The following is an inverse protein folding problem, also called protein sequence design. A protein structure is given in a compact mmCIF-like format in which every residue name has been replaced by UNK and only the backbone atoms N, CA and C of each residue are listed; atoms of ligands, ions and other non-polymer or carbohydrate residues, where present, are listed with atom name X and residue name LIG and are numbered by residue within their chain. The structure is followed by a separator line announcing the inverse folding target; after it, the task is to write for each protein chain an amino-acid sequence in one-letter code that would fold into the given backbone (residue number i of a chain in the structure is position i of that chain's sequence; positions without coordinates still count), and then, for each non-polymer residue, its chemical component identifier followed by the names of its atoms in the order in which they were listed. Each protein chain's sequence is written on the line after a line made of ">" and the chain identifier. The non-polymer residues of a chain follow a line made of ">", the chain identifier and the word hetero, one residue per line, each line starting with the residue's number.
data_IF_269667605910
#
_entry.id   IF_269667605910
#
_cell.length_a   1.000
_cell.length_b   1.000
_cell.length_c   1.000
_cell.angle_alpha   90.00
_cell.angle_beta   90.00
_cell.angle_gamma   90.00
#
_symmetry.space_group_name_H-M   'P 1'
#
loop_
_entity.id
_entity.type
_entity.pdbx_description
1 polymer ?
#
# COMPACT_ATOMS: atom_id res chain seq x y z
N UNK A 1 0.60 6.65 15.33
CA UNK A 1 1.62 5.56 16.38
C UNK A 1 2.18 6.24 17.61
N UNK A 2 2.79 7.53 17.80
CA UNK A 2 3.32 8.02 18.80
C UNK A 2 3.00 8.65 20.05
N UNK A 3 0.57 8.61 19.87
CA UNK A 3 -0.04 8.88 20.73
C UNK A 3 -0.68 7.66 21.56
N UNK A 4 -0.46 6.59 20.43
CA UNK A 4 -0.69 5.58 21.18
C UNK A 4 0.69 5.10 21.86
N UNK A 5 1.87 4.92 21.93
CA UNK A 5 2.86 4.97 22.64
C UNK A 5 2.81 5.79 24.09
N UNK A 6 2.64 7.28 23.84
CA UNK A 6 2.12 7.68 24.79
C UNK A 6 0.98 7.03 26.11
N UNK A 7 -0.11 7.05 25.48
CA UNK A 7 -1.22 6.61 25.92
C UNK A 7 -1.13 5.45 26.71
N UNK A 8 -0.35 4.58 26.11
CA UNK A 8 0.46 3.27 26.71
C UNK A 8 0.93 3.72 28.09
N UNK A 9 2.10 4.57 27.82
CA UNK A 9 2.82 4.99 28.95
C UNK A 9 2.07 5.87 30.46
N UNK A 10 0.89 6.62 29.66
CA UNK A 10 -0.03 7.42 30.82
C UNK A 10 -0.90 6.41 31.51
N UNK A 11 -1.70 4.89 31.24
CA UNK A 11 -1.99 3.94 31.90
C UNK A 11 -0.81 2.87 32.27
N UNK A 12 0.20 2.70 32.00
CA UNK A 12 1.11 1.92 32.46
C UNK A 12 1.57 2.58 33.87
N UNK A 13 2.49 1.52 34.37
CA UNK A 13 3.43 2.29 35.64
C UNK A 13 3.83 3.43 35.84
N UNK A 14 4.45 3.88 34.17
CA UNK A 14 5.35 4.79 33.85
C UNK A 14 6.77 4.64 34.60
N UNK A 15 7.59 6.34 34.20
CA UNK A 15 8.64 6.07 35.08
C UNK A 15 9.25 7.04 35.84
N UNK A 16 8.09 7.89 36.10
CA UNK A 16 8.47 9.64 36.85
C UNK A 16 9.16 10.45 35.81
N UNK A 17 8.86 10.14 34.84
CA UNK A 17 9.45 11.34 33.72
C UNK A 17 8.31 11.40 32.76
N UNK A 18 8.33 12.93 32.22
CA UNK A 18 7.37 13.54 31.35
C UNK A 18 7.25 12.55 29.91
N UNK A 19 7.96 11.50 29.75
CA UNK A 19 7.40 11.19 28.38
C UNK A 19 7.81 11.52 27.15
N UNK A 20 8.83 12.42 27.19
CA UNK A 20 8.96 13.13 25.78
C UNK A 20 9.86 12.16 25.14
N UNK A 21 10.41 11.27 25.36
CA UNK A 21 11.17 10.51 24.40
C UNK A 21 10.76 9.09 24.16
N UNK A 22 8.82 8.58 24.42
CA UNK A 22 8.41 7.64 24.42
C UNK A 22 7.62 7.96 22.99
N UNK A 23 7.78 7.40 22.25
CA UNK A 23 7.60 7.13 20.82
C UNK A 23 7.31 5.76 20.27
N UNK A 24 6.22 5.22 19.47
CA UNK A 24 6.53 3.94 18.91
C UNK A 24 7.67 3.58 18.16
N UNK A 25 8.34 2.69 18.69
CA UNK A 25 9.48 2.28 17.93
C UNK A 25 9.77 1.68 16.34
N UNK A 26 9.42 2.47 15.48
CA UNK A 26 9.27 2.15 14.20
C UNK A 26 10.47 2.36 13.38
N UNK A 27 11.37 1.44 13.39
CA UNK A 27 13.07 1.70 12.88
C UNK A 27 13.61 1.20 11.18
N UNK A 28 14.39 1.58 10.80
CA UNK A 28 14.92 0.66 9.45
C UNK A 28 15.20 -0.92 9.83
N UNK A 29 15.89 -1.09 10.53
CA UNK A 29 16.19 -2.74 10.71
C UNK A 29 15.68 -3.11 12.52
N UNK A 30 15.77 -4.60 12.23
CA UNK A 30 15.73 -5.22 13.49
C UNK A 30 16.91 -4.65 14.54
N UNK A 31 17.97 -5.19 13.91
CA UNK A 31 19.43 -4.23 15.43
C UNK A 31 19.14 -3.21 15.71
N UNK A 32 18.59 -2.03 14.79
CA UNK A 32 18.25 -0.78 15.47
C UNK A 32 16.53 -1.25 16.22
N UNK A 33 15.95 -1.88 15.97
CA UNK A 33 14.97 -2.13 16.77
C UNK A 33 14.99 -2.12 18.04
N UNK A 34 16.14 -3.46 18.65
CA UNK A 34 16.41 -3.90 19.98
C UNK A 34 17.17 -2.85 20.54
N UNK A 35 18.00 -1.99 19.75
CA UNK A 35 18.24 -0.83 20.62
C UNK A 35 17.35 0.18 20.94
N UNK A 36 16.75 0.48 20.13
CA UNK A 36 15.65 1.40 20.22
C UNK A 36 14.46 1.63 21.11
N UNK A 37 13.94 0.50 21.21
CA UNK A 37 12.74 0.03 21.71
C UNK A 37 12.95 -0.04 23.23
N UNK A 38 14.37 0.57 23.62
CA UNK A 38 14.47 -0.13 25.36
C UNK A 38 14.43 1.76 25.57
N UNK A 39 14.77 2.41 25.11
CA UNK A 39 14.71 3.83 25.53
C UNK A 39 13.55 4.35 24.92
N UNK A 40 13.10 3.89 24.16
CA UNK A 40 11.37 4.62 23.43
C UNK A 40 10.38 4.10 24.21
N UNK A 41 10.43 2.78 24.67
CA UNK A 41 9.38 2.36 25.60
C UNK A 41 9.39 2.34 26.92
N UNK A 42 10.32 2.92 27.67
CA UNK A 42 10.43 3.10 28.92
C UNK A 42 9.74 3.33 29.47
N UNK A 43 9.23 2.90 30.94
CA UNK A 43 8.27 2.94 31.82
C UNK A 43 6.75 2.05 31.16
N UNK A 44 6.82 1.64 29.79
CA UNK A 44 5.25 1.09 29.20
C UNK A 44 5.42 -0.57 30.14
N UNK A 45 4.47 -0.69 30.21
CA UNK A 45 3.75 -2.02 30.82
C UNK A 45 4.45 -3.16 30.06
N UNK A 46 4.98 -4.34 30.79
CA UNK A 46 5.67 -5.30 29.77
C UNK A 46 4.51 -5.62 28.81
N UNK A 47 3.16 -6.22 29.14
CA UNK A 47 2.72 -6.68 27.88
C UNK A 47 2.58 -5.64 26.76
N UNK A 48 2.66 -3.93 27.05
CA UNK A 48 2.83 -3.35 25.77
C UNK A 48 3.84 -3.44 25.33
N UNK A 49 5.20 -3.76 26.03
CA UNK A 49 5.86 -3.68 24.83
C UNK A 49 6.39 -4.93 23.98
N UNK A 50 5.39 -6.07 24.75
CA UNK A 50 5.59 -7.30 24.10
C UNK A 50 4.84 -7.21 23.15
N UNK A 51 3.36 -6.67 22.95
CA UNK A 51 2.58 -6.47 21.60
C UNK A 51 3.62 -5.38 20.64
N UNK A 52 4.21 -4.51 21.10
CA UNK A 52 4.89 -3.64 19.97
C UNK A 52 6.07 -4.62 19.41
N UNK A 53 6.72 -5.87 20.03
CA UNK A 53 7.65 -6.11 19.43
C UNK A 53 7.26 -7.24 19.02
N UNK A 54 5.83 -7.92 19.06
CA UNK A 54 5.00 -8.90 18.03
C UNK A 54 4.59 -7.96 17.06
N UNK A 55 4.42 -6.75 16.67
CA UNK A 55 3.88 -6.14 15.87
C UNK A 55 5.49 -5.83 14.47
N UNK A 56 6.89 -6.35 15.33
CA UNK A 56 7.81 -6.05 14.54
C UNK A 56 7.90 -4.66 13.54
N UNK A 57 7.93 -3.58 14.25
CA UNK A 57 7.58 -2.21 13.29
C UNK A 57 9.06 -1.96 13.06
N UNK A 58 9.41 -2.80 11.95
CA UNK A 58 10.67 -2.36 11.06
C UNK A 58 10.51 -3.13 9.78
N UNK A 59 11.47 -2.94 9.06
CA UNK A 59 11.21 -2.67 6.83
C UNK A 59 11.05 -4.34 7.09
N UNK A 60 11.95 -5.04 7.85
CA UNK A 60 12.13 -6.58 7.33
C UNK A 60 10.50 -7.44 8.34
N UNK A 61 10.15 -6.74 8.82
CA UNK A 61 8.77 -7.41 9.91
C UNK A 61 7.68 -6.83 9.01
N UNK A 62 7.00 -5.78 9.38
CA UNK A 62 5.27 -4.80 9.47
C UNK A 62 6.06 -4.16 8.00
N UNK A 63 6.31 -4.42 7.03
CA UNK A 63 6.35 -3.77 5.83
C UNK A 63 5.73 -2.38 5.52
N UNK A 64 4.36 -2.61 5.65
CA UNK A 64 3.47 -1.65 5.79
C UNK A 64 3.41 -0.70 7.03
N UNK A 65 3.72 -0.60 7.94
CA UNK A 65 3.84 0.08 9.14
C UNK A 65 4.84 0.72 9.15
N UNK A 66 6.39 0.15 8.36
CA UNK A 66 7.20 0.77 8.08
C UNK A 66 6.98 2.13 7.07
N UNK A 67 6.42 1.54 6.12
CA UNK A 67 5.71 2.49 4.81
C UNK A 67 5.23 3.73 5.70
N UNK A 68 3.93 3.63 6.40
CA UNK A 68 3.54 4.26 6.92
C UNK A 68 4.20 5.67 7.84
N UNK A 69 5.17 5.04 7.75
CA UNK A 69 6.10 5.48 8.89
C UNK A 69 7.54 6.84 8.27
N UNK A 70 7.78 5.97 6.91
CA UNK A 70 9.02 7.11 6.13
C UNK A 70 8.04 8.24 5.16
N UNK A 71 6.76 7.22 4.83
CA UNK A 71 6.30 8.32 4.14
C UNK A 71 5.76 9.72 4.56
N UNK A 72 5.01 9.19 6.36
CA UNK A 72 4.82 10.41 6.83
C UNK A 72 6.12 11.40 7.24
N UNK A 73 7.54 10.63 7.76
CA UNK A 73 8.14 11.70 7.70
C UNK A 73 8.64 12.38 6.38
N UNK A 74 8.75 11.55 5.44
CA UNK A 74 8.96 12.57 3.80
C UNK A 74 7.86 13.88 3.72
N UNK A 75 6.71 12.83 4.03
CA UNK A 75 5.41 14.42 4.06
C UNK A 75 6.13 15.59 4.82
N UNK A 76 6.43 15.63 6.13
CA UNK A 76 7.35 16.56 7.19
C UNK A 76 8.15 17.29 6.25
N UNK A 77 9.02 16.88 5.54
CA UNK A 77 10.20 17.23 4.85
C UNK A 77 9.98 18.08 3.78
N UNK A 78 9.53 17.35 2.81
CA UNK A 78 8.76 17.27 1.72
C UNK A 78 7.44 16.90 1.21
N UNK A 79 6.84 18.02 0.81
CA UNK A 79 5.34 18.43 0.20
C UNK A 79 5.23 16.99 -0.75
N UNK A 80 6.20 17.20 -1.76
CA UNK A 80 6.23 16.54 -3.29
C UNK A 80 6.62 14.81 -3.13
N UNK A 81 4.99 13.91 -3.26
CA UNK A 81 5.30 12.33 -2.89
C UNK A 81 5.15 12.73 -4.64
N UNK A 82 6.23 11.15 -5.21
CA UNK A 82 6.31 11.24 -6.48
C UNK A 82 5.09 10.25 -7.15
N UNK A 83 4.26 11.10 -7.57
CA UNK A 83 3.27 9.66 -8.62
C UNK A 83 3.86 9.61 -10.26
N UNK A 84 3.10 8.37 -10.47
CA UNK A 84 3.18 7.90 -11.99
C UNK A 84 2.20 7.47 -12.35
N UNK A 85 2.32 6.99 -13.56
CA UNK A 85 0.74 6.28 -14.04
C UNK A 85 1.08 5.08 -14.68
N UNK A 86 0.53 4.14 -13.95
CA UNK A 86 0.82 2.58 -15.33
C UNK A 86 -0.61 2.07 -15.57
N UNK A 87 -0.17 0.96 -16.76
CA UNK A 87 -0.74 0.53 -17.21
C UNK A 87 -1.51 -0.96 -16.18
N UNK A 88 -3.24 -0.86 -15.92
CA UNK A 88 -4.20 -1.46 -15.20
C UNK A 88 -4.53 -2.53 -15.65
N UNK A 89 -5.01 -2.31 -16.54
CA UNK A 89 -6.14 -3.82 -17.36
C UNK A 89 -6.66 -3.16 -18.65
N UNK A 90 -7.47 -4.17 -19.53
CA UNK A 90 -8.12 -3.79 -20.51
C UNK A 90 -9.22 -4.93 -20.94
N UNK A 91 -10.63 -4.62 -20.93
CA UNK A 91 -11.54 -5.29 -21.47
C UNK A 91 -11.42 -6.10 -22.38
N UNK A 92 -11.10 -7.56 -22.30
CA UNK A 92 -10.72 -8.04 -23.42
C UNK A 92 -11.90 -9.24 -23.53
N UNK A 93 -12.75 -9.18 -22.53
CA UNK A 93 -14.17 -9.64 -22.93
C UNK A 93 -14.80 -9.04 -23.65
N UNK A 94 -15.17 -7.99 -23.84
CA UNK A 94 -16.24 -7.11 -24.61
C UNK A 94 -14.98 -6.91 -25.87
N UNK A 95 -13.99 -6.72 -26.34
CA UNK A 95 -13.27 -7.13 -27.15
C UNK A 95 -13.91 -8.42 -28.14
N UNK A 96 -13.56 -9.39 -27.58
CA UNK A 96 -13.91 -10.88 -28.43
C UNK A 96 -15.53 -10.66 -28.53
N UNK A 97 -15.81 -10.64 -27.30
CA UNK A 97 -17.45 -10.84 -28.00
C UNK A 97 -18.03 -9.53 -29.45
N UNK A 98 -17.42 -8.67 -29.10
CA UNK A 98 -17.70 -7.55 -30.21
C UNK A 98 -16.95 -7.96 -31.55
N UNK A 99 -15.94 -9.00 -31.91
CA UNK A 99 -15.39 -9.44 -32.93
C UNK A 99 -15.85 -10.93 -33.11
N UNK A 100 -16.52 -11.27 -32.39
CA UNK A 100 -17.55 -12.59 -32.59
C UNK A 100 -18.81 -12.36 -33.32
N UNK A 101 -19.32 -11.28 -32.76
CA UNK A 101 -20.43 -10.58 -33.38
C UNK A 101 -20.24 -10.44 -35.03
N UNK A 102 -19.62 -9.28 -35.03
CA UNK A 102 -18.68 -8.97 -35.99
C UNK A 102 -18.88 -10.88 -37.70
N UNK A 103 -18.42 -11.30 -36.80
CA UNK A 103 -18.07 -12.89 -37.97
C UNK A 103 -19.36 -13.56 -37.83
N UNK A 104 -20.47 -13.69 -36.67
CA UNK A 104 -21.57 -14.39 -36.55
C UNK A 104 -22.78 -13.45 -36.29
N UNK A 105 -23.00 -12.60 -37.46
CA UNK A 105 -24.37 -11.63 -37.36
C UNK A 105 -25.72 -12.16 -36.80
N UNK A 106 -25.75 -13.48 -37.31
CA UNK A 106 -27.13 -14.13 -37.22
C UNK A 106 -27.16 -14.81 -35.70
N UNK A 107 -26.10 -14.73 -34.66
CA UNK A 107 -26.32 -15.78 -33.44
C UNK A 107 -26.09 -14.64 -32.70
N UNK A 108 -27.09 -14.69 -31.58
CA UNK A 108 -27.26 -13.67 -30.17
C UNK A 108 -26.34 -14.05 -29.58
N UNK A 109 -25.58 -13.62 -29.41
CA UNK A 109 -24.17 -13.64 -28.57
C UNK A 109 -24.29 -12.59 -27.34
N UNK A 110 -24.24 -13.37 -25.95
CA UNK A 110 -24.73 -12.61 -25.03
C UNK A 110 -23.41 -11.38 -24.17
N UNK A 111 -23.68 -9.92 -24.13
CA UNK A 111 -22.50 -9.49 -23.68
C UNK A 111 -21.77 -9.94 -22.37
N UNK A 112 -19.92 -9.77 -22.63
CA UNK A 112 -19.43 -10.21 -21.68
C UNK A 112 -18.09 -8.96 -20.97
N UNK A 113 -18.47 -8.42 -20.05
CA UNK A 113 -17.41 -7.82 -19.86
C UNK A 113 -16.19 -8.36 -18.73
N UNK A 114 -15.09 -8.51 -18.94
CA UNK A 114 -13.98 -8.74 -18.26
C UNK A 114 -12.76 -8.17 -18.78
N UNK A 115 -11.99 -7.59 -17.41
CA UNK A 115 -10.42 -7.01 -17.36
C UNK A 115 -10.03 -7.75 -17.02
N UNK A 116 -9.17 -7.68 -17.89
CA UNK A 116 -7.36 -8.21 -17.30
C UNK A 116 -6.50 -7.37 -17.84
N UNK A 117 -5.58 -7.85 -16.16
CA UNK A 117 -4.49 -7.45 -15.82
C UNK A 117 -2.95 -7.28 -16.73
N UNK A 118 -2.41 -6.55 -16.95
CA UNK A 118 -1.00 -7.21 -18.23
C UNK A 118 0.16 -7.27 -17.12
N UNK A 119 0.98 -8.68 -17.35
CA UNK A 119 1.69 -8.75 -16.93
C UNK A 119 3.01 -8.01 -16.76
N UNK A 120 3.21 -7.10 -17.45
CA UNK A 120 4.08 -5.69 -17.41
C UNK A 120 3.28 -4.51 -17.25
N UNK A 121 2.97 -4.07 -16.47
CA UNK A 121 1.98 -2.56 -16.08
C UNK A 121 3.03 -1.28 -16.77
N UNK A 122 3.39 -1.37 -17.54
CA UNK A 122 4.70 -0.30 -18.42
C UNK A 122 4.63 0.38 -17.19
N UNK A 123 5.35 0.72 -16.33
CA UNK A 123 5.61 1.43 -15.81
C UNK A 123 7.21 2.30 -15.33
N UNK A 124 7.23 3.61 -15.58
CA UNK A 124 6.28 4.55 -15.74
C UNK A 124 5.98 4.85 -17.28
N UNK A 125 4.27 5.01 -17.35
CA UNK A 125 3.98 4.97 -18.66
C UNK A 125 4.76 6.12 -19.32
N UNK A 126 4.95 5.58 -20.93
CA UNK A 126 5.40 6.52 -22.09
C UNK A 126 4.63 6.64 -23.14
N UNK A 127 4.72 7.78 -23.98
CA UNK A 127 3.97 8.20 -25.21
C UNK A 127 5.06 6.90 -26.46
N UNK A 128 4.18 5.98 -26.98
CA UNK A 128 4.67 5.12 -27.97
C UNK A 128 4.63 3.82 -27.09
N UNK A 129 4.14 3.67 -25.91
CA UNK A 129 4.11 2.01 -25.31
C UNK A 129 2.71 1.27 -26.26
N UNK A 130 3.07 0.40 -26.49
CA UNK A 130 1.91 -0.37 -26.75
C UNK A 130 1.21 -1.29 -25.90
N UNK A 131 -0.08 -1.01 -25.45
CA UNK A 131 -1.07 -1.16 -24.62
C UNK A 131 -1.53 -2.81 -25.02
N UNK A 132 -1.91 -2.59 -26.21
CA UNK A 132 -2.42 -4.00 -27.02
C UNK A 132 -2.24 -4.09 -28.48
N UNK A 133 -1.64 -5.50 -28.42
CA UNK A 133 -1.18 -5.96 -30.38
C UNK A 133 -2.54 -7.03 -30.84
N UNK A 134 -3.34 -6.72 -31.37
CA UNK A 134 -4.23 -7.71 -31.73
C UNK A 134 -3.81 -8.57 -33.03
N UNK A 135 -4.22 -9.96 -33.26
CA UNK A 135 -4.16 -10.52 -34.24
C UNK A 135 -3.57 -9.53 -35.76
N UNK A 136 -2.82 -10.41 -36.79
CA UNK A 136 -2.93 -9.71 -37.91
C UNK A 136 -3.92 -9.68 -38.74
N UNK A 137 -4.11 -8.25 -39.31
CA UNK A 137 -5.15 -7.62 -39.86
C UNK A 137 -6.65 -7.58 -39.02
N UNK A 138 -6.37 -7.62 -37.88
CA UNK A 138 -7.50 -7.13 -37.15
C UNK A 138 -8.08 -5.36 -37.69
N UNK A 139 -9.04 -5.15 -37.52
CA UNK A 139 -9.69 -3.63 -37.41
C UNK A 139 -9.53 -3.34 -36.07
N UNK A 140 -8.58 -1.77 -35.88
CA UNK A 140 -9.10 -1.40 -34.98
C UNK A 140 -10.36 -1.00 -34.11
N UNK A 141 -10.30 -1.70 -32.45
CA UNK A 141 -11.58 -1.45 -32.07
C UNK A 141 -11.45 0.27 -31.07
N UNK A 142 -11.94 0.72 -31.90
CA UNK A 142 -12.05 2.48 -30.95
C UNK A 142 -13.02 2.84 -29.57
N UNK A 143 -14.17 1.21 -29.38
CA UNK A 143 -14.57 1.18 -28.38
C UNK A 143 -14.31 0.41 -27.02
N UNK A 144 -12.61 -0.25 -27.11
CA UNK A 144 -11.66 -0.66 -26.83
C UNK A 144 -11.15 0.22 -25.11
N UNK A 145 -11.87 -0.29 -24.00
CA UNK A 145 -11.67 0.42 -22.65
C UNK A 145 -10.40 -0.19 -22.17
N UNK A 146 -9.77 0.45 -21.89
CA UNK A 146 -8.31 0.41 -20.95
C UNK A 146 -8.74 1.09 -19.94
N UNK A 147 -7.95 0.93 -18.35
CA UNK A 147 -7.57 1.25 -17.30
C UNK A 147 -6.19 1.47 -16.73
N UNK A 148 -6.15 3.04 -16.37
CA UNK A 148 -4.82 3.51 -16.02
C UNK A 148 -4.86 3.86 -14.84
N UNK A 149 -3.75 3.48 -14.05
CA UNK A 149 -3.61 3.77 -12.51
C UNK A 149 -2.70 4.85 -12.48
N UNK A 150 -3.06 5.54 -11.20
CA UNK A 150 -1.67 6.32 -10.27
C UNK A 150 -1.58 5.50 -9.98
N UNK A 151 0.46 5.65 -10.13
CA UNK A 151 1.06 4.78 -9.01
C UNK A 151 1.64 5.72 -7.96
N UNK A 152 2.40 5.47 -6.85
CA UNK A 152 3.12 5.66 -5.70
C UNK A 152 4.57 5.35 -6.79
N UNK A 153 5.66 6.48 -6.52
CA UNK A 153 6.92 6.09 -6.62
C UNK A 153 8.10 6.70 -6.03
N UNK A 154 8.06 6.79 -5.04
CA UNK A 154 9.05 6.99 -3.66
C UNK A 154 9.92 5.95 -3.86
N UNK A 155 11.12 6.70 -4.47
CA UNK A 155 12.22 5.94 -4.53
C UNK A 155 13.26 5.11 -3.22
N UNK A 156 13.35 4.06 -3.38
CA UNK A 156 13.87 2.71 -2.29
C UNK A 156 12.70 2.67 -1.26
N UNK A 157 11.58 3.18 -1.35
CA UNK A 157 10.84 2.58 -0.40
C UNK A 157 9.13 2.27 -1.37
N UNK A 158 8.47 2.74 -1.84
CA UNK A 158 7.80 2.47 -2.76
C UNK A 158 7.48 2.61 -4.23
N UNK A 159 7.89 1.92 -5.13
CA UNK A 159 8.20 1.72 -6.27
C UNK A 159 7.39 1.29 -7.63
N UNK A 160 6.42 2.04 -8.09
CA UNK A 160 5.29 1.54 -9.22
C UNK A 160 4.33 0.65 -8.93
N UNK A 161 4.41 1.29 -7.41
CA UNK A 161 2.70 0.17 -6.73
C UNK A 161 1.88 1.39 -7.09
N UNK A 162 0.31 0.55 -7.16
CA UNK A 162 -1.04 1.17 -7.17
C UNK A 162 -1.24 2.17 -6.02
N UNK A 163 -1.78 3.21 -6.16
CA UNK A 163 -1.73 4.24 -5.10
C UNK A 163 -2.89 4.38 -4.07
N UNK A 164 -3.88 3.48 -4.59
CA UNK A 164 -5.22 2.93 -3.98
C UNK A 164 -5.47 1.45 -3.32
N UNK A 165 -4.45 0.83 -3.70
CA UNK A 165 -3.95 -0.37 -3.03
C UNK A 165 -2.98 0.01 -1.89
N UNK A 166 -2.24 0.78 -1.76
CA UNK A 166 -1.10 0.69 -0.88
C UNK A 166 -1.90 1.75 0.38
N UNK A 167 -2.86 2.24 -0.19
CA UNK A 167 -3.05 2.97 0.58
C UNK A 167 -4.39 2.14 1.04
N UNK A 168 -5.59 1.52 0.93
CA UNK A 168 -6.45 0.02 1.37
C UNK A 168 -5.36 -0.31 2.55
N UNK A 169 -4.06 -1.15 1.81
CA UNK A 169 -2.96 -1.99 2.60
C UNK A 169 -2.74 -1.51 3.70
N UNK A 170 -2.49 -0.06 3.59
CA UNK A 170 -2.28 0.98 5.27
C UNK A 170 -2.96 1.19 6.05
N UNK A 171 -4.79 1.65 5.35
CA UNK A 171 -5.40 1.17 6.13
C UNK A 171 -5.99 -0.29 7.19
N UNK A 172 -6.32 -1.11 6.27
CA UNK A 172 -6.42 -2.46 6.81
C UNK A 172 -4.96 -2.45 8.04
N UNK A 173 -4.37 -2.38 7.88
CA UNK A 173 -2.77 -2.15 8.49
C UNK A 173 -2.88 -1.82 10.02
N UNK A 174 -3.65 -0.55 10.16
CA UNK A 174 -3.56 0.65 11.07
C UNK A 174 -4.90 0.09 11.82
N UNK A 175 -5.97 -0.51 11.13
CA UNK A 175 -7.25 -0.61 11.57
C UNK A 175 -6.62 -2.22 12.09
N UNK A 176 -6.37 -2.93 11.51
CA UNK A 176 -5.98 -4.17 12.17
C UNK A 176 -5.10 -4.00 13.66
N UNK A 177 -4.10 -2.75 13.89
CA UNK A 177 -3.25 -2.79 14.98
C UNK A 177 -4.56 -2.41 15.97
N UNK A 178 -5.53 -1.26 15.55
CA UNK A 178 -6.02 -0.52 16.57
C UNK A 178 -6.62 -1.77 17.64
N UNK A 179 -7.64 -3.19 17.65
CA UNK A 179 -8.12 -3.52 18.43
C UNK A 179 -6.90 -4.61 19.35
N UNK A 180 -5.55 -4.89 18.97
CA UNK A 180 -4.67 -5.47 19.30
C UNK A 180 -4.22 -4.58 20.70
N UNK A 181 -4.21 -3.09 20.75
CA UNK A 181 -3.89 -2.69 21.75
C UNK A 181 -4.68 -1.85 22.85
N UNK A 182 -5.96 -2.20 22.10
CA UNK A 182 -7.26 -2.07 22.82
C UNK A 182 -7.47 -2.20 24.32
N UNK A 183 -7.16 -3.25 24.63
CA UNK A 183 -7.46 -4.23 25.97
C UNK A 183 -6.30 -3.30 26.96
N UNK A 184 -5.37 -2.70 26.75
CA UNK A 184 -4.24 -1.61 27.51
C UNK A 184 -4.28 -0.36 27.44
N UNK A 185 -5.48 -0.25 26.69
CA UNK A 185 -5.71 1.46 26.95
C UNK A 185 -7.00 1.51 27.69
N UNK A 186 -7.73 0.81 27.84
CA UNK A 186 -9.38 1.00 28.63
C UNK A 186 -9.10 0.15 30.10
#
# INVERSE_FOLDING_TARGET
>A
MDHLAYRLFTVGPGNGTEGRHIHFPITDSLDQHEIDKVRKTEGLDQRAKDLIDDVKPYREGNKILWKIHKLNNIDKHRLLVTVGSSFGSLDLGAHMIASMREAFPDRNIPSLSAFFNPVDNLFPLKVGDELFIDGPNAKPNLDMQFKFELVLDEPGLVEGESLIEIIDSMIDEVEGLIPKFKSLIT
#
